data_IF_286150617071
#
_entry.id   IF_286150617071
#
_cell.length_a   1.000
_cell.length_b   1.000
_cell.length_c   1.000
_cell.angle_alpha   90.00
_cell.angle_beta   90.00
_cell.angle_gamma   90.00
#
_symmetry.space_group_name_H-M   'P 1'
#
loop_
_entity.id
_entity.type
_entity.pdbx_description
1 polymer ?
#
# COMPACT_ATOMS: atom_id res chain seq x y z
N UNK A 1 -15.17 -64.58 -55.52
CA UNK A 1 -15.09 -63.06 -54.60
C UNK A 1 -15.09 -63.09 -52.83
N UNK A 2 -13.96 -62.98 -52.22
CA UNK A 2 -14.09 -63.13 -50.63
C UNK A 2 -13.79 -61.90 -50.32
N UNK A 3 -14.53 -61.25 -49.38
CA UNK A 3 -14.17 -59.87 -48.65
C UNK A 3 -12.98 -60.25 -47.83
N UNK A 4 -11.80 -59.25 -47.48
CA UNK A 4 -10.88 -59.14 -46.53
C UNK A 4 -11.51 -58.95 -44.67
N UNK A 5 -11.37 -59.94 -43.75
CA UNK A 5 -11.43 -59.90 -42.61
C UNK A 5 -11.17 -58.61 -41.82
N UNK A 6 -11.78 -57.75 -41.68
CA UNK A 6 -10.86 -56.84 -40.44
C UNK A 6 -10.76 -57.53 -39.33
N UNK A 7 -9.33 -57.07 -38.79
CA UNK A 7 -9.19 -57.80 -37.49
C UNK A 7 -10.21 -56.87 -36.37
N UNK A 8 -10.94 -57.34 -34.95
CA UNK A 8 -10.95 -56.41 -34.30
C UNK A 8 -10.37 -55.89 -33.29
N UNK A 9 -9.78 -54.49 -33.28
CA UNK A 9 -9.35 -53.74 -32.59
C UNK A 9 -9.59 -54.20 -31.05
N UNK A 10 -9.50 -54.24 -29.80
CA UNK A 10 -9.77 -54.56 -28.60
C UNK A 10 -9.79 -52.71 -28.19
N UNK A 11 -10.70 -52.27 -27.50
CA UNK A 11 -10.65 -51.26 -27.32
C UNK A 11 -9.81 -50.94 -25.68
N UNK A 12 -8.94 -51.81 -25.42
CA UNK A 12 -9.07 -51.81 -24.15
C UNK A 12 -7.74 -51.04 -23.61
N UNK A 13 -7.20 -50.66 -24.71
CA UNK A 13 -5.36 -50.25 -24.43
C UNK A 13 -5.49 -48.31 -23.91
N UNK A 14 -6.58 -47.77 -23.98
CA UNK A 14 -7.11 -46.32 -23.40
C UNK A 14 -6.91 -45.84 -21.82
N UNK A 15 -7.05 -46.91 -20.64
CA UNK A 15 -7.32 -46.65 -19.43
C UNK A 15 -6.41 -45.44 -18.47
N UNK A 16 -4.47 -45.57 -19.13
CA UNK A 16 -4.14 -44.99 -17.98
C UNK A 16 -3.62 -43.55 -18.50
N UNK A 17 -3.45 -43.52 -19.57
CA UNK A 17 -3.05 -41.94 -20.39
C UNK A 17 -3.85 -40.57 -19.77
N UNK A 18 -5.44 -40.87 -20.36
CA UNK A 18 -6.55 -39.86 -19.60
C UNK A 18 -6.46 -39.66 -18.25
N UNK A 19 -6.59 -40.88 -17.50
CA UNK A 19 -6.30 -40.55 -15.95
C UNK A 19 -5.19 -39.61 -15.22
N UNK A 20 -3.76 -39.56 -15.98
CA UNK A 20 -2.78 -38.80 -15.79
C UNK A 20 -2.98 -37.59 -16.47
N UNK A 21 -3.84 -37.36 -17.64
CA UNK A 21 -4.16 -35.86 -18.36
C UNK A 21 -5.17 -35.45 -17.51
N UNK A 22 -5.96 -35.57 -16.99
CA UNK A 22 -7.01 -35.19 -15.94
C UNK A 22 -6.92 -34.68 -14.57
N UNK A 23 -5.63 -35.56 -14.19
CA UNK A 23 -5.05 -34.92 -12.88
C UNK A 23 -4.41 -33.81 -12.89
N UNK A 24 -3.41 -33.34 -14.27
CA UNK A 24 -2.53 -32.58 -14.89
C UNK A 24 -3.46 -31.61 -14.98
N UNK A 25 -4.69 -31.32 -14.93
CA UNK A 25 -5.86 -30.38 -15.69
C UNK A 25 -6.62 -30.30 -14.86
N UNK A 26 -6.90 -30.90 -13.70
CA UNK A 26 -7.15 -30.51 -12.56
C UNK A 26 -6.45 -29.36 -12.05
N UNK A 27 -5.42 -29.58 -11.77
CA UNK A 27 -3.94 -29.30 -10.58
C UNK A 27 -3.66 -27.96 -11.28
N UNK A 28 -3.97 -27.69 -12.63
CA UNK A 28 -3.62 -26.45 -13.08
C UNK A 28 -4.55 -25.67 -13.05
N UNK A 29 -5.94 -26.34 -13.30
CA UNK A 29 -6.94 -25.08 -13.04
C UNK A 29 -6.98 -24.62 -11.61
N UNK A 30 -6.92 -25.38 -10.54
CA UNK A 30 -6.94 -24.74 -9.15
C UNK A 30 -5.56 -24.04 -9.07
N UNK A 31 -4.66 -24.49 -9.68
CA UNK A 31 -3.25 -23.56 -9.66
C UNK A 31 -3.40 -22.12 -10.30
N UNK A 32 -4.53 -21.99 -11.09
CA UNK A 32 -4.43 -20.57 -11.32
C UNK A 32 -5.48 -19.94 -10.81
N UNK A 33 -7.11 -20.56 -10.69
CA UNK A 33 -7.51 -19.51 -9.64
C UNK A 33 -6.97 -18.67 -8.88
N UNK A 34 -6.10 -20.08 -7.48
CA UNK A 34 -5.60 -19.52 -6.61
C UNK A 34 -4.68 -18.61 -6.81
N UNK A 35 -3.87 -18.44 -7.95
CA UNK A 35 -2.68 -17.31 -8.65
C UNK A 35 -3.55 -16.06 -8.64
N UNK A 36 -5.20 -16.34 -9.52
CA UNK A 36 -5.50 -15.58 -9.82
C UNK A 36 -6.12 -14.22 -8.68
N UNK A 37 -6.77 -15.22 -7.34
CA UNK A 37 -7.41 -15.14 -6.73
C UNK A 37 -6.42 -13.79 -5.53
N UNK A 38 -5.14 -14.19 -4.88
CA UNK A 38 -3.74 -13.85 -4.35
C UNK A 38 -3.73 -12.33 -5.58
N UNK A 39 -3.63 -12.37 -6.95
CA UNK A 39 -2.99 -11.07 -7.40
C UNK A 39 -4.14 -9.76 -7.45
N UNK A 40 -5.41 -10.99 -7.08
CA UNK A 40 -6.33 -9.36 -6.87
C UNK A 40 -6.41 -8.97 -5.32
N UNK A 41 -5.98 -9.93 -4.63
CA UNK A 41 -6.13 -9.14 -2.90
C UNK A 41 -4.95 -8.32 -2.92
N UNK A 42 -3.78 -8.52 -3.24
CA UNK A 42 -2.73 -7.81 -2.73
C UNK A 42 -2.77 -6.48 -4.15
N UNK A 43 -3.26 -6.61 -5.17
CA UNK A 43 -3.85 -5.27 -5.95
C UNK A 43 -4.70 -4.02 -5.04
N UNK A 44 -5.95 -5.23 -4.65
CA UNK A 44 -7.03 -4.55 -3.27
C UNK A 44 -5.88 -3.64 -2.53
N UNK A 45 -4.82 -4.53 -1.67
CA UNK A 45 -4.18 -3.65 -0.47
C UNK A 45 -3.81 -2.92 -0.92
N UNK A 46 -2.39 -3.06 -2.21
CA UNK A 46 -1.72 -1.66 -2.84
C UNK A 46 -2.83 -0.94 -3.31
N UNK A 47 -4.12 -0.49 -3.43
CA UNK A 47 -4.87 0.76 -4.02
C UNK A 47 -4.99 1.14 -2.67
N UNK A 48 -5.07 0.59 -1.47
CA UNK A 48 -5.53 0.86 -0.10
C UNK A 48 -3.99 1.28 0.24
N UNK A 49 -3.12 1.07 0.45
CA UNK A 49 -1.74 1.83 0.39
C UNK A 49 -2.09 2.67 0.33
N UNK A 50 -1.82 2.88 -0.98
CA UNK A 50 -1.88 4.06 -2.13
C UNK A 50 -2.79 5.80 -1.24
N UNK A 51 -4.22 4.89 -1.67
CA UNK A 51 -5.43 5.87 -0.63
C UNK A 51 -4.76 6.58 0.54
N UNK A 52 -4.59 5.47 1.21
CA UNK A 52 -4.01 6.06 3.05
C UNK A 52 -2.80 6.84 2.85
N UNK A 53 -1.68 6.71 2.01
CA UNK A 53 -0.78 7.44 1.89
C UNK A 53 -1.27 8.98 1.56
N UNK A 54 -1.94 9.00 0.15
CA UNK A 54 -2.56 9.81 0.10
C UNK A 54 -2.86 11.01 1.00
N UNK A 55 -4.07 10.32 2.05
CA UNK A 55 -5.10 10.74 3.09
C UNK A 55 -4.08 11.40 3.84
N UNK A 56 -3.05 10.43 4.74
CA UNK A 56 -1.92 10.63 5.49
C UNK A 56 -1.14 11.87 4.87
N UNK A 57 -0.58 12.19 3.33
CA UNK A 57 0.16 13.57 2.94
C UNK A 57 -0.67 14.29 2.91
N UNK A 58 -2.17 14.54 2.74
CA UNK A 58 -3.19 15.57 2.74
C UNK A 58 -3.18 16.23 4.18
N UNK A 59 -3.46 15.33 5.42
CA UNK A 59 -3.41 15.79 6.77
C UNK A 59 -2.35 16.04 7.04
N UNK A 60 -0.84 15.68 6.61
CA UNK A 60 0.47 16.40 7.15
C UNK A 60 0.78 17.81 6.29
N UNK A 61 0.20 17.75 5.02
CA UNK A 61 0.54 19.06 4.28
C UNK A 61 -0.63 20.08 5.08
N UNK A 62 -1.93 20.22 5.58
CA UNK A 62 -3.13 20.35 5.73
C UNK A 62 -2.51 21.11 7.32
N UNK A 63 -1.95 20.40 8.30
CA UNK A 63 -1.18 20.41 9.93
C UNK A 63 -0.37 21.38 9.50
N UNK A 64 0.66 21.41 8.37
CA UNK A 64 2.33 22.01 8.38
C UNK A 64 1.45 23.48 7.81
N UNK A 65 0.54 23.66 6.91
CA UNK A 65 0.24 24.94 6.40
C UNK A 65 -0.64 25.64 7.82
N UNK A 66 -1.42 25.21 8.72
CA UNK A 66 -2.47 25.72 9.39
C UNK A 66 -1.99 26.16 10.87
N UNK A 67 -1.26 25.37 11.52
CA UNK A 67 -0.83 25.30 12.60
C UNK A 67 0.44 25.24 12.77
N UNK A 68 1.53 25.64 11.94
CA UNK A 68 2.62 25.23 12.07
C UNK A 68 3.17 24.55 12.81
N UNK A 69 3.75 23.25 12.36
CA UNK A 69 4.27 21.99 13.21
C UNK A 69 5.81 21.94 13.40
N UNK A 70 6.08 22.31 14.57
CA UNK A 70 7.51 22.07 14.94
C UNK A 70 7.50 20.60 14.61
N UNK A 71 8.58 20.52 13.39
CA UNK A 71 8.91 19.16 12.80
C UNK A 71 9.81 18.33 13.59
N UNK A 72 9.36 17.78 14.63
CA UNK A 72 10.49 17.06 15.46
C UNK A 72 10.83 15.60 14.39
N UNK A 73 11.09 15.38 13.37
CA UNK A 73 12.33 15.11 12.30
C UNK A 73 13.02 15.85 11.54
N UNK A 74 14.40 15.60 12.29
CA UNK A 74 15.48 16.40 12.37
C UNK A 74 15.77 16.21 10.44
N UNK A 75 15.62 15.63 9.51
CA UNK A 75 15.49 15.02 8.19
C UNK A 75 14.44 15.81 7.84
N UNK A 76 13.05 15.92 7.87
CA UNK A 76 12.34 17.02 7.53
C UNK A 76 12.30 18.61 7.46
N UNK A 77 13.10 18.99 8.96
CA UNK A 77 12.71 19.85 8.87
C UNK A 77 14.52 20.60 7.56
N UNK A 78 15.64 19.94 7.53
CA UNK A 78 16.07 20.11 6.67
C UNK A 78 15.99 19.98 5.07
N UNK A 79 15.14 19.20 5.25
CA UNK A 79 14.41 19.48 3.69
C UNK A 79 13.21 20.71 3.39
N UNK A 80 13.03 21.10 4.49
CA UNK A 80 11.98 22.44 4.28
C UNK A 80 12.91 23.32 4.66
N UNK A 81 14.19 23.63 5.06
CA UNK A 81 15.46 24.30 4.89
C UNK A 81 15.94 24.70 3.99
N UNK A 82 16.16 23.66 3.15
CA UNK A 82 17.18 23.66 2.06
C UNK A 82 16.37 23.39 0.47
N UNK A 83 15.01 23.36 0.61
CA UNK A 83 13.64 23.71 -0.35
C UNK A 83 13.42 24.83 -0.45
N UNK A 84 13.30 25.14 0.70
CA UNK A 84 12.75 26.76 1.05
C UNK A 84 11.00 26.34 0.82
N UNK A 85 10.38 25.49 0.89
CA UNK A 85 8.89 25.09 0.10
C UNK A 85 8.27 23.82 0.82
N UNK A 86 7.28 24.25 1.68
CA UNK A 86 6.48 22.60 1.79
C UNK A 86 6.24 21.46 0.58
N UNK A 87 6.29 22.14 -0.61
CA UNK A 87 5.98 21.84 -2.11
C UNK A 87 7.55 20.16 -1.93
N UNK A 88 8.60 20.27 -1.39
CA UNK A 88 9.56 19.69 -1.49
C UNK A 88 9.54 18.19 -0.47
N UNK A 89 8.94 18.68 0.59
CA UNK A 89 8.79 17.80 1.72
C UNK A 89 7.13 16.80 0.68
N UNK A 90 6.45 17.17 0.22
CA UNK A 90 5.01 16.68 -0.44
C UNK A 90 5.52 15.64 -1.70
N UNK A 91 6.98 16.17 -2.18
CA UNK A 91 7.53 15.70 -3.64
C UNK A 91 8.31 13.94 -3.09
N UNK A 92 9.18 14.48 -1.89
CA UNK A 92 10.25 13.72 -0.89
C UNK A 92 9.02 12.08 -0.63
N UNK A 93 8.40 12.55 0.29
CA UNK A 93 7.06 12.10 1.06
C UNK A 93 5.91 10.82 -0.36
N UNK A 94 5.89 11.72 -1.47
CA UNK A 94 5.15 11.16 -2.32
C UNK A 94 6.02 10.14 -3.01
N UNK A 95 7.35 10.79 -3.00
CA UNK A 95 8.58 9.52 -3.91
C UNK A 95 9.05 8.23 -3.38
N UNK A 96 9.17 8.32 -1.77
CA UNK A 96 8.99 7.23 -0.99
C UNK A 96 8.13 6.15 -0.89
N UNK A 97 6.80 6.67 -1.08
CA UNK A 97 5.32 6.16 -1.49
C UNK A 97 5.86 5.74 -2.62
N UNK A 98 6.16 6.00 -3.51
CA UNK A 98 5.63 5.37 -4.73
C UNK A 98 6.93 4.49 -5.07
N UNK A 99 7.73 4.35 -4.58
CA UNK A 99 8.89 3.71 -4.68
C UNK A 99 8.64 2.30 -4.16
N UNK A 100 8.11 2.43 -2.51
CA UNK A 100 7.59 1.48 -1.51
C UNK A 100 6.41 0.64 -2.76
N UNK A 101 5.46 1.24 -3.10
CA UNK A 101 4.25 0.74 -3.98
C UNK A 101 4.87 -0.13 -5.12
N UNK A 102 5.71 0.27 -5.73
CA UNK A 102 6.26 0.31 -6.84
C UNK A 102 7.35 -1.31 -6.36
N UNK A 103 8.24 -1.06 -5.54
CA UNK A 103 8.54 -2.39 -4.85
C UNK A 103 7.55 -3.76 -4.68
N UNK A 104 6.21 -3.82 -3.45
CA UNK A 104 5.80 -4.27 -3.63
C UNK A 104 4.16 -4.74 -4.86
N UNK A 105 4.21 -3.68 -6.17
CA UNK A 105 3.75 -4.48 -6.98
C UNK A 105 4.37 -5.13 -8.21
N UNK A 106 5.87 -5.30 -8.20
CA UNK A 106 6.80 -6.09 -8.67
C UNK A 106 6.40 -7.51 -7.66
N UNK A 107 6.63 -7.45 -6.52
CA UNK A 107 5.99 -8.64 -5.73
C UNK A 107 5.18 -8.77 -5.72
N UNK A 108 3.93 -8.77 -6.30
CA UNK A 108 2.78 -8.96 -6.47
C UNK A 108 2.48 -10.67 -6.49
N UNK A 109 3.31 -11.20 -7.16
CA UNK A 109 3.31 -12.84 -6.89
C UNK A 109 3.40 -13.58 -6.35
N UNK A 110 4.41 -13.25 -5.33
CA UNK A 110 5.22 -13.60 -4.06
C UNK A 110 4.65 -13.62 -3.02
N UNK A 111 4.68 -14.50 -1.63
CA UNK A 111 3.71 -14.51 -0.55
C UNK A 111 4.40 -13.55 -0.10
N UNK A 112 5.43 -13.55 0.08
CA UNK A 112 6.50 -11.94 0.46
C UNK A 112 5.71 -10.62 0.48
N UNK A 113 5.70 -10.68 -1.28
CA UNK A 113 4.85 -9.28 -1.33
C UNK A 113 3.28 -9.68 -0.85
N UNK A 114 2.84 -10.39 -0.74
CA UNK A 114 1.36 -10.39 0.23
C UNK A 114 1.70 -10.11 1.55
N UNK A 115 2.34 -10.23 2.45
CA UNK A 115 3.26 -9.95 4.08
C UNK A 115 3.72 -8.88 3.85
N UNK A 116 4.25 -7.92 2.81
CA UNK A 116 4.32 -7.14 2.55
C UNK A 116 3.58 -5.86 2.77
N UNK A 117 2.23 -6.13 1.80
CA UNK A 117 1.28 -5.32 1.89
C UNK A 117 0.50 -5.77 3.11
N UNK A 118 0.09 -6.27 3.67
CA UNK A 118 -0.75 -6.74 5.45
C UNK A 118 0.06 -5.56 6.42
N UNK A 119 1.53 -5.86 6.13
CA UNK A 119 2.81 -4.81 7.11
C UNK A 119 2.31 -3.53 6.79
N UNK A 120 2.32 -3.21 5.51
CA UNK A 120 2.05 -1.92 5.34
C UNK A 120 0.96 -0.96 5.21
N UNK A 121 -0.01 -1.81 5.13
CA UNK A 121 -1.10 -1.40 5.76
C UNK A 121 -2.01 -1.40 6.92
N UNK A 122 -1.30 -2.11 8.41
CA UNK A 122 -1.18 -2.00 9.29
C UNK A 122 -0.37 -1.00 9.76
N UNK A 123 0.74 -0.68 9.45
CA UNK A 123 1.53 0.47 9.39
C UNK A 123 0.69 1.58 9.43
N UNK A 124 0.12 2.05 8.56
CA UNK A 124 -0.39 3.19 7.67
C UNK A 124 -1.67 3.02 8.53
N UNK A 125 -2.29 2.27 8.76
CA UNK A 125 -3.62 2.64 9.92
C UNK A 125 -2.97 2.73 11.05
N UNK A 126 -2.06 2.01 11.84
CA UNK A 126 -1.47 2.81 13.45
C UNK A 126 -1.21 4.05 13.14
N UNK A 127 -0.27 4.44 11.57
CA UNK A 127 -0.28 6.18 11.62
C UNK A 127 -1.50 7.14 11.89
N UNK A 128 -2.25 6.34 11.15
CA UNK A 128 -3.94 7.11 11.10
C UNK A 128 -4.27 7.54 12.79
N UNK A 129 -4.28 6.04 13.50
CA UNK A 129 -4.99 6.15 14.70
C UNK A 129 -4.04 6.85 15.73
N UNK A 130 -2.69 6.81 15.53
CA UNK A 130 -1.90 8.14 16.27
C UNK A 130 -2.30 9.36 15.60
N UNK A 131 -2.44 10.22 14.75
CA UNK A 131 -2.83 11.00 14.31
C UNK A 131 -4.39 11.47 15.01
N UNK A 132 -5.44 10.42 14.47
CA UNK A 132 -6.60 10.84 15.44
C UNK A 132 -6.49 10.97 17.04
N UNK A 133 -5.39 10.32 17.59
CA UNK A 133 -4.94 10.25 19.19
C UNK A 133 -4.60 12.14 18.97
N UNK A 134 -3.56 12.43 18.53
CA UNK A 134 -2.70 13.76 18.57
C UNK A 134 -3.37 14.92 18.38
N UNK A 135 -4.70 15.00 17.37
CA UNK A 135 -5.56 15.91 17.12
C UNK A 135 -6.75 15.93 18.30
N UNK A 136 -7.17 14.69 19.04
CA UNK A 136 -7.88 15.30 20.50
C UNK A 136 -7.38 15.77 21.35
N UNK A 137 -5.69 15.30 21.63
CA UNK A 137 -5.09 16.19 22.78
C UNK A 137 -4.87 17.45 22.24
N UNK A 138 -4.73 17.90 20.97
CA UNK A 138 -4.97 19.12 20.52
C UNK A 138 -5.74 19.88 20.96
N UNK A 139 -7.14 19.37 20.69
CA UNK A 139 -8.40 19.79 20.91
C UNK A 139 -8.69 19.81 22.30
N UNK A 140 -8.04 19.51 23.54
CA UNK A 140 -8.52 19.50 24.58
C UNK A 140 -7.66 20.23 25.42
N UNK A 141 -6.40 20.01 24.70
CA UNK A 141 -5.26 20.94 25.02
C UNK A 141 -5.29 22.56 24.49
N UNK A 142 -5.88 22.42 23.49
CA UNK A 142 -6.43 23.70 22.78
C UNK A 142 -7.25 24.92 23.26
N UNK A 143 -8.06 24.56 23.76
CA UNK A 143 -8.67 25.28 24.62
C UNK A 143 -8.09 26.08 25.79
N UNK A 144 -6.67 25.11 26.43
CA UNK A 144 -6.14 26.29 27.51
C UNK A 144 -4.77 26.64 26.77
N UNK A 145 -3.78 26.19 25.85
CA UNK A 145 -3.37 26.30 25.39
C UNK A 145 -3.68 27.94 23.96
N UNK A 146 -4.74 28.35 23.58
CA UNK A 146 -5.09 29.19 22.62
C UNK A 146 -5.21 30.64 23.60
N UNK A 147 -5.53 30.84 24.66
CA UNK A 147 -4.71 32.00 25.52
C UNK A 147 -3.94 31.80 25.85
N UNK A 148 -2.34 31.16 25.68
CA UNK A 148 -1.42 31.42 25.92
C UNK A 148 -0.48 31.70 24.94
N UNK A 149 -0.95 31.02 23.58
CA UNK A 149 -0.22 30.85 22.36
C UNK A 149 -0.51 32.35 21.68
N UNK A 150 -1.55 33.00 21.99
CA UNK A 150 -2.28 34.21 21.01
C UNK A 150 -1.08 34.75 21.51
N UNK A 151 -0.63 34.72 22.64
CA UNK A 151 1.05 36.11 23.01
C UNK A 151 2.22 35.59 22.54
N UNK A 152 2.70 34.40 22.48
CA UNK A 152 3.42 33.38 21.70
C UNK A 152 3.57 33.57 19.76
N UNK A 153 2.11 33.54 19.51
CA UNK A 153 2.43 33.42 18.10
C UNK A 153 2.84 34.53 17.26
N UNK A 154 2.97 36.31 17.89
CA UNK A 154 3.10 37.06 16.83
C UNK A 154 4.11 37.07 16.84
N UNK A 155 5.77 35.88 16.91
CA UNK A 155 6.83 35.91 16.62
C UNK A 155 7.57 35.00 15.37
N UNK A 156 6.68 34.01 14.65
CA UNK A 156 6.90 33.20 14.17
C UNK A 156 6.32 34.02 12.89
N UNK A 157 5.31 34.15 12.56
CA UNK A 157 4.63 34.80 11.40
C UNK A 157 5.78 35.78 10.38
N UNK A 158 6.98 36.21 10.95
CA UNK A 158 7.83 37.52 10.71
C UNK A 158 9.00 36.10 9.61
N UNK A 159 9.27 34.77 9.69
CA UNK A 159 10.58 34.28 9.22
C UNK A 159 9.88 33.72 8.03
N UNK A 160 8.68 33.86 7.38
CA UNK A 160 8.23 33.62 6.29
C UNK A 160 7.69 34.18 4.96
N UNK A 161 8.24 35.69 5.49
CA UNK A 161 8.07 36.50 4.29
C UNK A 161 9.38 36.75 3.62
#
# INVERSE_FOLDING_TARGET
>A
MGRPFKPFRSRTDRPLAEGAAMTTAVANWVGLDLAVGRVRRVLLLLVGIACLSCADLAVTLTHLRTIGMAEANPIAAFVIEWGGSWLWLAVYKAGTVGLAVGVLYRLRRTVQGEIGCWLGLAILVGMSLQWHAYTGMLDSAGVSASDELGLRTGRWLTLAN
#
